data_IF_858820867783
#
_entry.id   IF_858820867783
#
_cell.length_a   1.000
_cell.length_b   1.000
_cell.length_c   1.000
_cell.angle_alpha   90.00
_cell.angle_beta   90.00
_cell.angle_gamma   90.00
#
_symmetry.space_group_name_H-M   'P 1'
#
loop_
_entity.id
_entity.type
_entity.pdbx_description
1 polymer ?
#
# COMPACT_ATOMS: atom_id res chain seq x y z
N UNK A 1 14.81 11.22 -6.65
CA UNK A 1 13.89 10.60 -5.77
C UNK A 1 12.34 9.82 -6.18
N UNK A 2 11.59 10.78 -7.01
CA UNK A 2 10.16 10.25 -7.71
C UNK A 2 10.07 10.15 -9.19
N UNK A 3 11.88 9.73 -9.64
CA UNK A 3 11.96 9.65 -11.24
C UNK A 3 10.86 8.19 -11.25
N UNK A 4 10.38 8.29 -12.63
CA UNK A 4 9.16 7.41 -13.10
C UNK A 4 9.58 6.68 -14.12
N UNK A 5 9.60 5.54 -14.45
CA UNK A 5 9.75 4.54 -16.04
C UNK A 5 9.13 4.66 -16.65
N UNK A 6 8.60 3.71 -17.77
CA UNK A 6 8.06 4.07 -18.96
C UNK A 6 6.56 3.80 -18.11
N UNK A 7 6.11 2.46 -16.84
CA UNK A 7 5.22 2.72 -16.78
C UNK A 7 4.72 3.50 -15.40
N UNK A 8 5.48 4.79 -15.18
CA UNK A 8 5.21 5.72 -14.78
C UNK A 8 5.53 5.43 -13.00
N UNK A 9 6.20 4.23 -12.71
CA UNK A 9 6.65 3.73 -11.81
C UNK A 9 7.84 4.32 -10.89
N UNK A 10 7.52 3.97 -9.88
CA UNK A 10 8.92 4.78 -8.52
C UNK A 10 9.19 3.95 -8.18
N UNK A 11 10.69 4.09 -7.70
CA UNK A 11 11.70 3.22 -7.32
C UNK A 11 11.43 2.82 -5.72
N UNK A 12 10.19 3.32 -4.96
CA UNK A 12 9.20 3.56 -3.99
C UNK A 12 8.42 2.13 -3.91
N UNK A 13 7.08 2.23 -5.34
CA UNK A 13 6.70 1.26 -5.73
C UNK A 13 7.52 0.11 -5.83
N UNK A 14 8.93 -0.23 -6.39
CA UNK A 14 9.81 -1.62 -6.44
C UNK A 14 10.08 -2.05 -5.07
N UNK A 15 10.63 -1.03 -4.26
CA UNK A 15 11.16 -1.42 -3.06
C UNK A 15 9.80 -1.87 -2.09
N UNK A 16 8.87 -1.53 -2.58
CA UNK A 16 7.66 -2.24 -1.80
C UNK A 16 7.48 -3.58 -2.00
N UNK A 17 6.75 -3.81 -3.32
CA UNK A 17 6.86 -4.83 -4.30
C UNK A 17 7.70 -5.52 -4.09
N UNK A 18 8.54 -5.46 -3.86
CA UNK A 18 10.09 -6.73 -3.18
C UNK A 18 10.62 -7.18 -1.76
N UNK A 19 9.58 -6.27 -1.25
CA UNK A 19 9.93 -6.28 0.62
C UNK A 19 11.11 -5.30 1.05
N UNK A 20 11.66 -4.89 0.15
CA UNK A 20 12.95 -3.89 0.80
C UNK A 20 12.58 -2.69 1.57
N UNK A 21 12.95 -3.44 2.76
CA UNK A 21 12.64 -1.80 3.78
C UNK A 21 13.13 -1.40 4.20
N UNK A 22 14.89 -1.50 4.34
CA UNK A 22 15.88 -0.62 4.35
C UNK A 22 16.06 0.70 2.77
N UNK A 23 15.24 -0.09 2.15
CA UNK A 23 15.37 0.99 0.72
C UNK A 23 14.08 1.72 1.06
N UNK A 24 13.04 1.12 1.09
CA UNK A 24 11.87 1.71 1.59
C UNK A 24 11.80 2.94 2.58
N UNK A 25 12.45 2.65 3.61
CA UNK A 25 12.89 3.74 4.77
C UNK A 25 13.73 4.90 4.38
N UNK A 26 14.89 4.70 3.33
CA UNK A 26 15.81 5.55 3.17
C UNK A 26 14.80 6.00 2.31
N UNK A 27 14.40 5.70 0.94
CA UNK A 27 13.63 6.76 -0.38
C UNK A 27 12.59 8.01 0.61
N UNK A 28 11.91 7.03 1.83
CA UNK A 28 11.03 7.84 2.22
C UNK A 28 11.83 8.84 3.21
N UNK A 29 12.59 9.25 3.73
CA UNK A 29 13.37 9.67 4.54
C UNK A 29 14.31 10.76 3.53
N UNK A 30 14.09 10.61 2.32
CA UNK A 30 14.67 11.33 1.38
C UNK A 30 13.55 12.04 0.19
N UNK A 31 12.30 12.23 0.47
CA UNK A 31 11.32 12.68 0.18
C UNK A 31 10.62 12.01 -0.75
N UNK A 32 10.62 10.67 -1.16
CA UNK A 32 10.27 10.03 -2.20
C UNK A 32 8.11 9.89 -1.61
N UNK A 33 7.52 10.42 -2.70
CA UNK A 33 6.04 10.52 -2.50
C UNK A 33 5.39 9.02 -2.54
N UNK A 34 5.24 8.90 -1.32
CA UNK A 34 4.51 7.48 -0.92
C UNK A 34 3.05 7.67 -1.34
N UNK A 35 2.63 8.86 -2.31
CA UNK A 35 1.19 8.53 -2.61
C UNK A 35 1.13 8.26 -3.97
N UNK A 36 2.73 8.26 -4.74
CA UNK A 36 2.98 8.48 -6.29
C UNK A 36 2.19 7.44 -6.76
N UNK A 37 0.86 7.17 -7.86
CA UNK A 37 0.61 6.46 -8.63
C UNK A 37 1.70 6.10 -10.21
N UNK A 38 1.06 4.90 -10.58
CA UNK A 38 1.73 4.52 -11.62
C UNK A 38 0.85 4.38 -12.60
N UNK A 39 1.06 3.83 -13.70
CA UNK A 39 0.14 4.52 -15.00
C UNK A 39 -1.32 3.64 -14.73
N UNK A 40 -1.73 2.78 -14.16
CA UNK A 40 -2.42 1.94 -13.26
C UNK A 40 -3.01 2.13 -12.84
N UNK A 41 -2.80 3.46 -12.00
CA UNK A 41 -3.43 4.51 -10.96
C UNK A 41 -3.13 3.57 -9.57
N UNK A 42 -1.68 2.68 -9.32
CA UNK A 42 -1.63 1.99 -8.16
C UNK A 42 -0.38 3.06 -7.41
N UNK A 43 -0.93 2.78 -6.05
CA UNK A 43 -0.03 3.36 -5.22
C UNK A 43 1.39 2.32 -4.87
N UNK A 44 2.24 2.74 -3.91
CA UNK A 44 3.30 1.87 -3.82
C UNK A 44 2.56 0.73 -2.91
N UNK A 45 1.30 1.24 -1.92
CA UNK A 45 0.61 -0.20 -1.01
C UNK A 45 0.12 -0.81 -1.52
N UNK A 46 -0.55 -0.23 -2.74
CA UNK A 46 -0.88 -1.06 -3.98
C UNK A 46 -0.05 -2.14 -4.45
N UNK A 47 1.30 -1.49 -4.84
CA UNK A 47 1.84 -2.98 -5.37
C UNK A 47 2.56 -3.65 -4.31
N UNK A 48 2.90 -3.45 -3.36
CA UNK A 48 3.21 -4.28 -2.19
C UNK A 48 2.01 -5.14 -1.81
N UNK A 49 0.79 -4.91 -1.90
CA UNK A 49 -0.37 -5.79 -1.67
C UNK A 49 -0.37 -6.86 -2.97
N UNK A 50 -0.29 -6.09 -4.23
CA UNK A 50 -0.44 -6.80 -5.35
C UNK A 50 0.66 -7.76 -5.31
N UNK A 51 2.00 -7.47 -5.30
CA UNK A 51 3.18 -8.56 -5.42
C UNK A 51 2.92 -9.72 -4.35
N UNK A 52 2.19 -9.82 -3.04
CA UNK A 52 1.88 -10.84 -2.07
C UNK A 52 0.32 -11.79 -3.15
N UNK A 53 -0.19 -11.32 -3.93
CA UNK A 53 -1.19 -12.21 -4.92
C UNK A 53 -0.16 -13.16 -6.32
N UNK A 54 0.51 -11.85 -6.41
CA UNK A 54 1.25 -12.52 -8.15
C UNK A 54 2.52 -12.72 -8.30
N UNK A 55 3.12 -13.19 -7.40
CA UNK A 55 4.39 -13.89 -7.44
C UNK A 55 4.64 -14.25 -6.19
N UNK A 56 5.45 -15.60 -6.54
CA UNK A 56 6.09 -16.38 -5.44
C UNK A 56 7.62 -15.76 -4.83
N UNK A 57 7.01 -15.62 -3.62
CA UNK A 57 8.06 -15.32 -2.39
C UNK A 57 8.39 -16.03 -1.21
N UNK A 58 9.97 -15.65 -0.86
CA UNK A 58 10.31 -16.40 0.24
C UNK A 58 9.19 -16.26 1.28
N UNK A 59 9.47 -16.71 2.67
CA UNK A 59 8.86 -15.64 3.98
C UNK A 59 9.84 -15.05 4.37
N UNK A 60 10.84 -14.16 4.02
CA UNK A 60 11.93 -12.62 4.43
C UNK A 60 11.10 -12.16 3.49
N UNK A 61 10.96 -11.41 2.10
CA UNK A 61 10.72 -11.23 1.14
C UNK A 61 9.34 -10.62 1.71
N UNK A 62 8.56 -11.77 2.18
CA UNK A 62 6.65 -11.29 2.51
C UNK A 62 6.92 -10.64 3.87
N UNK A 63 7.75 -11.06 4.39
CA UNK A 63 7.87 -10.21 6.50
C UNK A 63 8.34 -8.92 5.93
N UNK A 64 9.10 -8.52 4.83
CA UNK A 64 9.14 -7.36 4.22
C UNK A 64 8.28 -6.56 3.66
N UNK A 65 7.29 -6.94 2.50
CA UNK A 65 6.42 -6.63 2.09
C UNK A 65 5.26 -6.02 3.42
N UNK A 66 5.24 -7.26 4.36
CA UNK A 66 4.20 -6.76 4.82
C UNK A 66 4.65 -5.39 6.28
N UNK A 67 6.22 -5.89 6.78
CA UNK A 67 6.38 -4.88 7.16
C UNK A 67 5.95 -3.58 6.37
N UNK A 68 6.72 -3.19 5.02
CA UNK A 68 6.51 -1.97 4.49
C UNK A 68 5.06 -1.62 4.43
N UNK A 69 4.10 -2.69 4.63
CA UNK A 69 2.80 -2.18 4.54
C UNK A 69 2.16 -0.97 5.90
N UNK A 70 2.60 -1.99 6.87
CA UNK A 70 2.71 -1.16 7.95
C UNK A 70 3.14 -0.08 8.74
N UNK A 71 5.05 -0.14 8.05
CA UNK A 71 5.37 1.18 8.17
C UNK A 71 4.43 2.78 7.17
N UNK A 72 4.36 2.10 6.21
CA UNK A 72 3.56 3.12 5.05
C UNK A 72 2.02 3.49 6.05
N UNK A 73 1.54 2.85 6.22
CA UNK A 73 -0.16 2.98 6.67
C UNK A 73 0.36 3.57 8.46
N UNK A 74 1.27 3.67 9.01
CA UNK A 74 1.65 4.20 10.02
C UNK A 74 2.36 5.70 9.81
N UNK A 75 3.04 5.83 8.43
CA UNK A 75 3.11 7.20 8.36
C UNK A 75 2.02 7.71 7.45
N UNK A 76 0.82 7.42 7.49
CA UNK A 76 -0.43 8.28 6.94
C UNK A 76 -0.58 7.98 5.82
N UNK A 77 -0.15 6.86 4.96
CA UNK A 77 0.20 6.78 3.60
C UNK A 77 -1.93 6.56 2.94
N UNK A 78 -1.95 7.14 2.22
CA UNK A 78 -3.37 6.93 1.42
C UNK A 78 -3.85 5.67 1.24
N UNK A 79 -4.77 5.06 1.98
CA UNK A 79 -4.94 3.87 1.56
C UNK A 79 -6.66 3.58 0.51
N UNK A 80 -7.49 4.54 0.72
CA UNK A 80 -8.84 4.72 0.03
C UNK A 80 -8.34 5.13 -1.22
N UNK A 81 -7.44 5.33 -2.02
CA UNK A 81 -7.16 5.81 -3.77
C UNK A 81 -7.55 4.77 -4.63
N UNK A 82 -8.16 4.88 -5.20
CA UNK A 82 -8.30 3.67 -6.37
C UNK A 82 -7.56 3.48 -7.08
N UNK A 83 -7.39 2.71 -8.17
CA UNK A 83 -6.98 2.13 -9.19
C UNK A 83 -8.00 2.13 -10.39
N UNK A 84 -7.35 1.72 -11.74
CA UNK A 84 -7.94 2.29 -12.66
C UNK A 84 -9.17 0.81 -12.85
N UNK A 85 -9.05 0.06 -12.32
CA UNK A 85 -9.73 -1.30 -11.59
C UNK A 85 -11.09 -0.33 -10.82
N UNK A 86 -10.86 0.78 -10.00
CA UNK A 86 -11.62 0.97 -8.25
C UNK A 86 -11.40 -0.25 -7.79
N UNK A 87 -10.17 -0.60 -7.37
CA UNK A 87 -9.68 -1.41 -6.77
C UNK A 87 -8.90 -0.52 -5.52
N UNK A 88 -8.81 -0.24 -4.32
CA UNK A 88 -8.10 0.14 -2.76
C UNK A 88 -6.93 -0.79 -3.02
N UNK A 89 -6.25 -0.39 -1.88
CA UNK A 89 -5.25 -1.42 -1.12
C UNK A 89 -5.69 -2.84 -0.44
N UNK A 90 -6.92 -2.17 0.28
CA UNK A 90 -7.61 -3.04 0.75
C UNK A 90 -8.15 -4.30 -0.79
N UNK A 91 -8.77 -4.32 -1.54
CA UNK A 91 -9.66 -5.11 -2.42
C UNK A 91 -8.16 -5.80 -3.01
N UNK A 92 -7.07 -5.49 -3.54
CA UNK A 92 -5.80 -5.91 -3.60
C UNK A 92 -5.30 -7.18 -2.54
N UNK A 93 -5.29 -6.69 -1.30
CA UNK A 93 -4.92 -8.06 -0.37
C UNK A 93 -5.99 -8.83 -0.09
N UNK A 94 -7.62 -8.35 -0.28
CA UNK A 94 -8.13 -9.27 -0.19
C UNK A 94 -8.73 -10.50 -1.25
N UNK A 95 -7.92 -10.07 -2.55
CA UNK A 95 -7.97 -10.92 -3.75
C UNK A 95 -6.26 -12.19 -3.41
N UNK A 96 -5.30 -11.47 -2.54
CA UNK A 96 -4.35 -12.30 -1.96
C UNK A 96 -4.99 -13.64 -1.18
N UNK A 97 -5.02 -14.75 -1.72
CA UNK A 97 -6.11 -15.91 -0.85
C UNK A 97 -5.07 -16.33 -0.14
N UNK A 98 -4.28 -16.00 0.46
CA UNK A 98 -2.74 -16.66 1.10
C UNK A 98 -2.55 -16.71 2.73
N UNK A 99 -2.79 -16.90 3.08
CA UNK A 99 -2.46 -17.31 4.70
C UNK A 99 -3.69 -16.32 5.83
N UNK A 100 -4.32 -16.96 6.80
CA UNK A 100 -4.82 -16.64 7.58
C UNK A 100 -4.80 -15.59 8.41
N UNK A 101 -3.14 -15.80 9.41
CA UNK A 101 -2.94 -14.81 10.35
C UNK A 101 -2.39 -13.54 10.35
N UNK A 102 -1.57 -13.18 9.78
CA UNK A 102 -0.94 -11.96 8.96
C UNK A 102 -1.90 -11.49 8.86
N UNK A 103 -2.87 -11.58 7.48
CA UNK A 103 -3.95 -11.29 6.89
C UNK A 103 -4.95 -10.56 7.84
N UNK A 104 -4.85 -11.26 8.85
CA UNK A 104 -6.06 -10.65 9.57
C UNK A 104 -5.59 -9.37 10.49
N UNK A 105 -4.24 -9.69 10.89
CA UNK A 105 -3.93 -8.11 11.39
C UNK A 105 -3.86 -7.18 10.26
N UNK A 106 -3.19 -7.07 8.97
CA UNK A 106 -3.70 -6.11 8.21
C UNK A 106 -4.80 -5.38 7.71
N UNK A 107 -5.64 -6.68 7.54
CA UNK A 107 -7.11 -6.60 7.33
C UNK A 107 -7.88 -5.82 8.06
N UNK A 108 -7.51 -6.05 9.64
CA UNK A 108 -8.46 -5.50 10.89
C UNK A 108 -7.80 -3.98 10.56
N UNK A 109 -6.35 -3.49 10.47
CA UNK A 109 -6.11 -2.21 10.68
C UNK A 109 -6.34 -1.57 8.89
N UNK A 110 -6.62 -2.03 7.76
CA UNK A 110 -7.25 -1.26 6.78
C UNK A 110 -8.63 -1.22 6.93
N UNK A 111 -9.20 -2.01 7.36
CA UNK A 111 -10.96 -2.09 8.25
C UNK A 111 -10.78 -0.53 8.47
N UNK A 112 -10.31 -0.88 9.98
CA UNK A 112 -9.97 0.03 10.87
C UNK A 112 -9.92 1.52 10.42
N UNK A 113 -8.78 1.51 9.30
CA UNK A 113 -8.44 2.85 9.05
C UNK A 113 -9.32 3.51 8.10
N UNK A 114 -10.17 2.64 6.96
CA UNK A 114 -11.18 2.74 5.85
C UNK A 114 -12.11 3.12 6.85
N UNK A 115 -13.04 2.79 8.09
CA UNK A 115 -13.94 2.68 8.77
C UNK A 115 -13.66 4.44 9.21
N UNK A 116 -12.75 4.85 9.87
CA UNK A 116 -12.17 5.90 10.33
C UNK A 116 -12.60 7.40 9.09
N UNK A 117 -12.05 6.88 8.11
CA UNK A 117 -12.05 7.86 6.98
C UNK A 117 -13.66 8.33 6.63
N UNK A 118 -14.50 6.68 6.57
CA UNK A 118 -15.81 6.93 6.69
C UNK A 118 -16.68 7.85 7.75
N UNK A 119 -16.36 7.56 8.78
CA UNK A 119 -17.09 7.89 9.67
C UNK A 119 -16.05 9.83 9.79
N UNK A 120 -15.18 10.10 9.72
CA UNK A 120 -14.84 11.27 9.30
C UNK A 120 -15.11 12.12 8.60
N UNK A 121 -15.68 11.66 7.08
CA UNK A 121 -15.99 11.96 5.87
C UNK A 121 -17.73 12.57 6.21
N UNK A 122 -18.23 11.56 7.01
CA UNK A 122 -19.76 11.52 6.98
C UNK A 122 -19.86 12.59 8.05
N UNK A 123 -19.06 13.29 9.08
CA UNK A 123 -18.69 14.45 9.86
C UNK A 123 -18.31 15.79 9.28
N UNK A 124 -18.01 15.90 8.12
CA UNK A 124 -17.31 16.95 7.64
C UNK A 124 -18.46 17.66 6.38
N UNK A 125 -19.18 16.80 5.81
CA UNK A 125 -20.75 16.56 5.13
C UNK A 125 -21.70 16.84 6.20
N UNK A 126 -21.34 17.31 7.15
CA UNK A 126 -22.55 17.93 8.18
C UNK A 126 -21.88 19.30 8.74
N UNK A 127 -21.34 19.62 8.06
CA UNK A 127 -20.96 20.97 8.63
C UNK A 127 -20.57 21.94 7.56
N UNK A 128 -21.44 21.67 6.29
CA UNK A 128 -21.18 22.24 5.15
C UNK A 128 -23.07 22.69 4.22
#
# INVERSE_FOLDING_TARGET
MNEKNDQKETGLQFACSYGKNRIVEYLIDHGADMNSINKQGCTPIMMACYALRHRPMDWNERDGVLTNIKYLINLGARIDVQDKNRMTALLHFYRSRIYYNDTLLIRKYLKLTVKKLAVLQNSLDIME
#
